data_IF_573919741755
#
_entry.id   IF_573919741755
#
_cell.length_a   1.000
_cell.length_b   1.000
_cell.length_c   1.000
_cell.angle_alpha   90.00
_cell.angle_beta   90.00
_cell.angle_gamma   90.00
#
_symmetry.space_group_name_H-M   'P 1'
#
loop_
_entity.id
_entity.type
_entity.pdbx_description
1 polymer ?
#
# COMPACT_ATOMS: atom_id res chain seq x y z
N UNK A 1 -13.74 3.21 2.45
CA UNK A 1 -12.10 3.30 2.16
C UNK A 1 -11.64 1.80 2.78
N UNK A 2 -11.03 1.51 1.10
CA UNK A 2 -10.54 0.01 1.15
C UNK A 2 -8.76 0.18 0.66
N UNK A 3 -8.43 0.97 0.63
CA UNK A 3 -7.36 1.76 0.08
C UNK A 3 -6.11 1.51 1.26
N UNK A 4 -4.98 0.52 0.03
CA UNK A 4 -3.44 -0.01 0.96
C UNK A 4 -2.64 0.97 0.11
N UNK A 5 -2.37 2.00 0.71
CA UNK A 5 -1.32 2.61 0.17
C UNK A 5 -0.13 3.19 1.25
N UNK A 6 0.92 3.39 1.22
CA UNK A 6 2.06 4.10 1.76
C UNK A 6 2.92 5.07 1.06
N UNK A 7 2.70 6.51 1.10
CA UNK A 7 3.08 7.86 1.03
C UNK A 7 4.73 7.67 1.75
N UNK A 8 5.45 8.28 1.07
CA UNK A 8 6.70 9.01 1.80
C UNK A 8 6.98 10.45 0.58
N UNK A 9 6.97 11.38 1.25
CA UNK A 9 7.10 12.99 1.17
C UNK A 9 6.51 13.46 -0.24
N UNK A 10 5.28 13.07 -0.60
CA UNK A 10 4.47 12.85 -2.10
C UNK A 10 5.77 12.79 -3.24
N UNK A 11 6.53 11.79 -2.96
CA UNK A 11 7.29 11.43 -4.09
C UNK A 11 7.04 10.21 -4.53
N UNK A 12 7.44 9.10 -3.60
CA UNK A 12 7.07 8.07 -3.99
C UNK A 12 6.11 7.30 -2.93
N UNK A 13 5.18 6.15 -3.60
CA UNK A 13 4.16 5.18 -3.01
C UNK A 13 4.48 3.70 -3.29
N UNK A 14 4.05 3.09 -2.06
CA UNK A 14 3.93 1.62 -2.63
C UNK A 14 2.34 1.46 -2.45
N UNK A 15 1.55 1.03 -3.25
CA UNK A 15 0.15 0.72 -3.65
C UNK A 15 0.04 -0.58 -3.73
N UNK A 16 -1.30 -1.31 -3.58
CA UNK A 16 -1.58 -2.45 -3.63
C UNK A 16 -2.53 -3.10 -3.38
N UNK A 17 -2.84 -4.65 -3.13
CA UNK A 17 -3.55 -5.56 -2.27
C UNK A 17 -3.42 -5.52 -0.31
N UNK A 18 -1.80 -5.61 -0.71
CA UNK A 18 -2.00 -6.27 0.77
C UNK A 18 -2.36 -5.16 2.40
N UNK A 19 -2.62 -6.00 3.18
CA UNK A 19 -2.93 -5.14 4.20
C UNK A 19 -1.27 -5.20 5.07
N UNK A 20 -1.43 -4.56 5.96
CA UNK A 20 -0.16 -4.81 7.13
C UNK A 20 -1.27 -5.49 8.27
N UNK A 21 -1.16 -6.50 8.17
CA UNK A 21 -1.44 -7.76 9.29
C UNK A 21 -0.76 -8.76 9.15
N UNK A 22 -0.59 -9.77 9.97
CA UNK A 22 -0.27 -11.20 10.76
C UNK A 22 -0.05 -12.12 9.18
N UNK A 23 -0.97 -12.24 9.17
CA UNK A 23 -1.71 -13.19 7.56
C UNK A 23 -0.48 -13.02 6.18
N UNK A 24 0.18 -11.66 6.24
CA UNK A 24 1.20 -11.18 4.96
C UNK A 24 2.11 -11.65 5.71
N UNK A 25 2.90 -11.86 6.97
CA UNK A 25 4.14 -11.32 7.33
C UNK A 25 4.81 -13.24 7.97
N UNK A 26 3.64 -13.80 7.96
CA UNK A 26 4.18 -15.18 8.63
C UNK A 26 3.87 -15.35 10.31
N UNK A 27 3.53 -14.48 10.26
CA UNK A 27 3.19 -14.14 11.71
C UNK A 27 2.13 -15.09 12.20
N UNK A 28 1.04 -15.49 11.35
CA UNK A 28 -0.10 -15.71 11.60
C UNK A 28 -0.01 -17.67 12.15
N UNK A 29 -0.92 -18.30 12.35
CA UNK A 29 -0.59 -19.45 12.83
C UNK A 29 -1.90 -20.33 11.68
N UNK A 30 -2.50 -19.66 11.26
CA UNK A 30 -3.60 -20.21 10.74
C UNK A 30 -3.49 -19.62 8.44
N UNK A 31 -2.77 -18.51 8.58
CA UNK A 31 -2.82 -18.13 7.04
C UNK A 31 -1.26 -17.78 6.48
N UNK A 32 -1.06 -17.91 5.31
CA UNK A 32 0.33 -17.09 4.79
C UNK A 32 -0.29 -16.35 3.36
N UNK A 33 -0.94 -15.77 3.69
CA UNK A 33 -2.07 -14.91 2.36
C UNK A 33 -0.73 -13.99 1.00
N UNK A 34 -0.57 -14.13 0.05
CA UNK A 34 0.10 -13.85 -1.37
C UNK A 34 -0.83 -12.46 -1.72
N UNK A 35 0.21 -11.21 -1.81
CA UNK A 35 -0.26 -10.37 -2.82
C UNK A 35 0.48 -9.55 -3.33
N UNK A 36 0.08 -8.51 -4.31
CA UNK A 36 1.78 -8.10 -5.21
C UNK A 36 1.51 -5.93 -4.33
N UNK A 37 1.75 -5.93 -4.53
CA UNK A 37 2.38 -4.34 -4.19
C UNK A 37 3.22 -3.98 -5.82
N UNK A 38 2.71 -2.71 -5.61
CA UNK A 38 3.62 -1.46 -6.51
C UNK A 38 4.46 -0.61 -5.86
N UNK A 39 5.85 -0.50 -6.56
CA UNK A 39 6.51 0.83 -5.81
C UNK A 39 6.50 1.75 -7.27
N UNK A 40 5.76 3.17 -6.61
CA UNK A 40 5.35 4.34 -8.07
C UNK A 40 6.11 5.38 -7.16
N UNK A 41 6.61 6.37 -8.67
CA UNK A 41 7.17 7.57 -8.38
C UNK A 41 7.02 8.29 -9.61
N UNK A 42 7.37 9.16 -9.26
CA UNK A 42 7.02 10.77 -9.76
C UNK A 42 5.56 11.34 -10.08
N UNK A 43 5.09 11.38 -11.80
CA UNK A 43 3.73 12.30 -11.13
C UNK A 43 2.46 11.23 -10.80
N UNK A 44 2.75 9.36 -10.92
CA UNK A 44 1.90 9.09 -10.08
C UNK A 44 1.92 9.39 -8.90
N UNK A 45 2.93 9.14 -7.89
CA UNK A 45 2.82 8.97 -6.68
C UNK A 45 2.57 10.60 -6.26
N UNK A 46 2.57 11.58 -7.07
CA UNK A 46 1.90 12.67 -6.41
C UNK A 46 0.16 12.63 -6.56
N UNK A 47 -0.32 12.10 -8.08
CA UNK A 47 -1.71 11.28 -7.94
C UNK A 47 -2.23 10.58 -6.37
N UNK A 48 -1.38 9.95 -6.40
CA UNK A 48 -1.80 9.22 -5.44
C UNK A 48 -2.00 9.70 -3.86
N UNK A 49 -0.72 10.49 -3.57
CA UNK A 49 -0.88 12.10 -2.76
C UNK A 49 -2.60 12.35 -2.90
N UNK A 50 -2.56 13.18 -3.48
CA UNK A 50 -4.01 13.91 -3.82
C UNK A 50 -5.43 12.83 -3.36
N UNK A 51 -5.53 11.08 -3.63
CA UNK A 51 -6.30 10.69 -3.30
C UNK A 51 -6.22 10.24 -1.84
N UNK A 52 -5.16 9.74 -1.33
CA UNK A 52 -5.42 9.90 0.26
C UNK A 52 -5.58 11.41 0.85
N UNK A 53 -5.08 12.63 0.19
CA UNK A 53 -5.89 13.44 1.30
C UNK A 53 -7.37 13.98 1.04
N UNK A 54 -7.81 13.74 0.21
CA UNK A 54 -9.54 13.97 -0.54
C UNK A 54 -10.43 12.87 0.18
N UNK A 55 -9.88 12.10 0.69
CA UNK A 55 -10.88 11.24 1.77
C UNK A 55 -10.84 11.35 3.58
#
# INVERSE_FOLDING_TARGET
>A
MHNKTMMVDNQVAIIGGRNIADEYFGLSGGGNFRDMELLVGGPVARKSSQVFDAC
#
